data_IF_341461472071
#
_entry.id   IF_341461472071
#
_cell.length_a   1.000
_cell.length_b   1.000
_cell.length_c   1.000
_cell.angle_alpha   90.00
_cell.angle_beta   90.00
_cell.angle_gamma   90.00
#
_symmetry.space_group_name_H-M   'P 1'
#
loop_
_entity.id
_entity.type
_entity.pdbx_description
1 polymer ?
#
# COMPACT_ATOMS: atom_id res chain seq x y z
N UNK A 1 -15.33 13.50 3.23
CA UNK A 1 -13.95 13.02 3.64
C UNK A 1 -13.34 12.93 4.14
N UNK A 2 -13.31 13.68 5.44
CA UNK A 2 -12.41 12.56 6.51
C UNK A 2 -13.31 11.61 7.19
N UNK A 3 -14.44 11.55 7.21
CA UNK A 3 -14.78 9.89 7.38
C UNK A 3 -14.52 9.25 6.04
N UNK A 4 -14.57 9.44 5.35
CA UNK A 4 -13.94 8.46 4.48
C UNK A 4 -12.52 8.16 4.26
N UNK A 5 -11.73 8.90 4.73
CA UNK A 5 -9.95 8.94 4.82
C UNK A 5 -9.71 7.97 5.98
N UNK A 6 -10.57 8.24 7.18
CA UNK A 6 -10.66 7.43 8.48
C UNK A 6 -10.94 6.06 8.18
N UNK A 7 -12.18 6.01 7.09
CA UNK A 7 -12.77 3.97 7.10
C UNK A 7 -11.65 3.36 6.28
N UNK A 8 -11.13 4.46 5.59
CA UNK A 8 -9.89 3.63 4.63
C UNK A 8 -8.98 3.85 5.40
N UNK A 9 -8.45 4.45 6.27
CA UNK A 9 -7.31 4.05 6.62
C UNK A 9 -7.40 3.03 7.57
N UNK A 10 -8.57 2.64 8.57
CA UNK A 10 -9.16 1.56 9.02
C UNK A 10 -9.29 0.01 8.44
N UNK A 11 -9.76 -0.03 7.25
CA UNK A 11 -10.07 -1.01 6.68
C UNK A 11 -8.56 -1.20 5.41
N UNK A 12 -7.74 -0.19 5.27
CA UNK A 12 -6.37 -0.87 4.65
C UNK A 12 -5.35 -1.13 6.18
N UNK A 13 -5.57 -0.86 7.23
CA UNK A 13 -4.88 -1.34 8.19
C UNK A 13 -5.18 -2.55 8.27
N UNK A 14 -6.37 -2.86 8.42
CA UNK A 14 -7.24 -4.38 8.15
C UNK A 14 -6.36 -5.09 7.45
N UNK A 15 -6.31 -4.87 5.88
CA UNK A 15 -5.91 -5.63 4.69
C UNK A 15 -4.46 -6.21 4.58
N UNK A 16 -4.24 -4.66 5.26
CA UNK A 16 -2.51 -5.25 4.96
C UNK A 16 -1.87 -5.77 6.29
N UNK A 17 -2.73 -5.72 7.53
CA UNK A 17 -2.65 -6.89 8.84
C UNK A 17 -3.00 -8.21 8.16
N UNK A 18 -3.75 -8.77 7.58
CA UNK A 18 -4.44 -9.89 7.62
C UNK A 18 -3.40 -10.05 6.16
N UNK A 19 -2.99 -9.73 4.77
CA UNK A 19 -1.99 -10.27 3.69
C UNK A 19 -0.64 -10.43 4.56
N UNK A 20 -0.45 -9.27 5.54
CA UNK A 20 0.97 -9.43 6.01
C UNK A 20 1.32 -11.03 7.16
N UNK A 21 -0.21 -10.97 8.05
CA UNK A 21 -0.63 -12.70 8.34
C UNK A 21 -0.05 -13.72 7.50
N UNK A 22 -0.71 -13.45 6.24
CA UNK A 22 -0.46 -14.50 5.58
C UNK A 22 0.98 -14.47 4.72
N UNK A 23 1.91 -13.87 4.47
CA UNK A 23 2.81 -13.74 4.19
C UNK A 23 3.88 -14.39 4.94
N UNK A 24 3.65 -13.67 5.91
CA UNK A 24 4.34 -14.65 7.25
C UNK A 24 4.11 -15.99 7.27
N UNK A 25 3.11 -17.08 6.56
CA UNK A 25 2.82 -18.03 6.70
C UNK A 25 3.79 -18.89 5.10
N UNK A 26 4.13 -17.87 4.25
CA UNK A 26 4.96 -18.25 3.00
C UNK A 26 6.49 -17.53 3.69
N UNK A 27 6.81 -16.71 3.92
CA UNK A 27 8.29 -16.23 4.17
C UNK A 27 8.53 -16.57 5.92
N UNK A 28 9.14 -17.22 6.49
CA UNK A 28 9.36 -17.42 7.72
C UNK A 28 10.91 -16.81 7.90
N UNK A 29 10.76 -16.19 9.40
CA UNK A 29 11.96 -16.07 9.56
C UNK A 29 12.23 -14.27 9.99
N UNK A 30 12.82 -13.91 11.10
CA UNK A 30 13.27 -12.97 11.12
C UNK A 30 13.51 -11.39 10.67
N UNK A 31 14.22 -12.07 9.41
CA UNK A 31 14.51 -11.21 8.04
C UNK A 31 13.24 -10.71 7.36
N UNK A 32 12.40 -11.85 6.88
CA UNK A 32 11.12 -11.48 6.47
C UNK A 32 10.20 -10.74 7.21
N UNK A 33 10.23 -11.00 8.56
CA UNK A 33 8.84 -10.20 9.35
C UNK A 33 9.41 -8.78 9.42
N UNK A 34 11.00 -8.40 9.34
CA UNK A 34 11.38 -7.28 8.73
C UNK A 34 11.07 -6.60 7.48
N UNK A 35 11.23 -7.03 6.59
CA UNK A 35 11.16 -6.62 5.24
C UNK A 35 9.67 -6.01 5.07
N UNK A 36 8.59 -7.39 5.25
CA UNK A 36 7.11 -7.52 5.38
C UNK A 36 6.90 -6.16 6.32
N UNK A 37 7.22 -6.06 7.41
CA UNK A 37 6.71 -4.67 8.12
C UNK A 37 6.84 -3.72 7.91
N UNK A 38 8.29 -3.56 7.19
CA UNK A 38 9.00 -2.11 6.52
C UNK A 38 7.93 -1.95 5.20
N UNK A 39 7.63 -3.05 4.68
CA UNK A 39 6.80 -2.67 3.03
C UNK A 39 5.65 -2.40 3.47
N UNK A 40 4.72 -2.79 4.83
CA UNK A 40 3.15 -2.49 5.43
C UNK A 40 3.59 -0.98 5.96
N UNK A 41 4.68 -0.66 6.30
CA UNK A 41 4.48 0.74 6.44
C UNK A 41 4.26 1.76 5.52
N UNK A 42 5.74 1.36 4.84
CA UNK A 42 5.53 2.18 3.91
C UNK A 42 4.63 2.13 3.00
N UNK A 43 3.52 1.03 2.51
CA UNK A 43 2.51 1.26 1.87
C UNK A 43 1.01 1.53 2.42
N UNK A 44 1.17 2.19 3.94
CA UNK A 44 0.16 2.31 4.07
C UNK A 44 0.45 4.11 4.18
N UNK A 45 1.35 4.46 3.80
CA UNK A 45 1.51 5.39 3.86
C UNK A 45 1.38 6.01 2.43
N UNK A 46 1.87 5.62 1.53
CA UNK A 46 1.51 5.61 0.07
C UNK A 46 0.33 5.69 -0.42
N UNK A 47 -0.91 4.39 0.40
CA UNK A 47 -2.27 4.65 0.19
C UNK A 47 -3.01 5.22 0.35
N UNK A 48 -2.49 6.30 2.05
CA UNK A 48 -2.68 7.14 2.43
C UNK A 48 -2.99 8.79 1.55
N UNK A 49 -1.42 8.89 0.86
CA UNK A 49 -1.64 10.44 0.21
C UNK A 49 -2.63 9.36 -1.27
N UNK A 50 -2.46 8.44 -1.53
CA UNK A 50 -3.25 7.78 -3.06
C UNK A 50 -4.60 7.74 -2.95
N UNK A 51 -5.57 7.64 -1.52
CA UNK A 51 -7.20 7.39 -1.43
C UNK A 51 -7.24 9.30 -1.25
N UNK A 52 -6.37 10.24 -0.36
CA UNK A 52 -6.55 11.75 -0.07
C UNK A 52 -6.71 12.29 -1.68
N UNK A 53 -6.00 11.53 -2.67
CA UNK A 53 -5.60 12.55 -3.90
C UNK A 53 -7.20 11.96 -5.13
N UNK A 54 -7.79 10.90 -4.63
CA UNK A 54 -9.20 10.32 -5.21
C UNK A 54 -10.06 10.88 -4.56
N UNK A 55 -10.14 11.04 -3.61
CA UNK A 55 -11.15 11.80 -2.71
C UNK A 55 -10.82 13.53 -3.25
N UNK A 56 -9.89 14.15 -3.71
CA UNK A 56 -9.66 15.28 -4.42
C UNK A 56 -10.64 15.25 -5.83
N UNK A 57 -10.21 14.42 -6.24
CA UNK A 57 -10.84 14.39 -7.95
C UNK A 57 -12.70 13.78 -7.57
N UNK A 58 -12.71 13.09 -6.50
CA UNK A 58 -14.30 12.85 -6.55
C UNK A 58 -15.08 13.83 -6.98
N UNK A 59 -16.33 13.08 -8.08
CA UNK A 59 -17.12 14.29 -8.48
C UNK A 59 -16.60 14.74 -9.90
N UNK A 60 -15.35 15.11 -10.04
CA UNK A 60 -14.52 15.96 -11.38
C UNK A 60 -14.43 14.48 -11.96
N UNK A 61 -13.28 13.93 -11.81
CA UNK A 61 -12.62 12.79 -12.82
C UNK A 61 -12.02 12.12 -12.02
N UNK A 62 -12.90 10.87 -11.18
CA UNK A 62 -12.46 9.57 -10.48
C UNK A 62 -11.32 8.75 -11.23
N UNK A 63 -11.49 8.92 -12.76
CA UNK A 63 -10.45 8.16 -13.37
C UNK A 63 -8.67 8.38 -12.98
N UNK A 64 -8.90 10.19 -13.29
CA UNK A 64 -7.90 10.94 -13.16
C UNK A 64 -7.11 10.85 -12.02
N UNK A 65 -7.78 11.04 -10.50
CA UNK A 65 -7.36 10.77 -9.15
C UNK A 65 -7.36 9.58 -9.07
N UNK A 66 -7.98 8.65 -9.40
CA UNK A 66 -7.33 6.85 -9.30
C UNK A 66 -6.23 6.75 -10.01
N UNK A 67 -5.71 7.18 -11.45
CA UNK A 67 -4.31 7.00 -12.21
C UNK A 67 -3.21 7.68 -11.27
N UNK A 68 -3.46 8.63 -10.93
CA UNK A 68 -2.67 9.56 -9.99
C UNK A 68 -2.00 8.62 -8.94
N UNK A 69 -3.06 7.80 -8.31
CA UNK A 69 -2.90 7.12 -7.13
C UNK A 69 -1.75 5.86 -7.63
N UNK A 70 -2.36 5.22 -9.05
CA UNK A 70 -1.64 4.08 -9.35
C UNK A 70 -0.22 4.50 -9.97
N UNK A 71 0.27 5.64 -10.41
CA UNK A 71 1.47 6.44 -10.49
C UNK A 71 2.20 6.52 -9.30
N UNK A 72 1.71 6.40 -8.10
CA UNK A 72 2.26 6.40 -6.81
C UNK A 72 2.66 5.54 -6.21
N UNK A 73 2.13 4.46 -6.39
CA UNK A 73 2.02 2.96 -6.24
C UNK A 73 3.03 2.27 -7.22
N UNK A 74 3.42 2.91 -8.25
CA UNK A 74 4.19 2.11 -9.18
C UNK A 74 5.49 2.85 -9.07
N UNK A 75 5.58 4.57 -9.05
CA UNK A 75 6.97 4.96 -8.50
C UNK A 75 7.20 4.53 -6.98
N UNK A 76 6.79 4.34 -6.06
CA UNK A 76 6.59 3.96 -4.70
C UNK A 76 7.74 2.38 -4.58
N UNK A 77 6.97 1.29 -5.65
CA UNK A 77 7.41 -0.22 -5.94
C UNK A 77 8.79 0.31 -6.52
N UNK A 78 9.01 1.12 -7.00
CA UNK A 78 10.06 1.52 -8.37
C UNK A 78 11.40 1.79 -7.22
N UNK A 79 10.98 2.85 -6.78
CA UNK A 79 12.02 3.84 -5.79
C UNK A 79 12.54 2.79 -4.35
N UNK A 80 11.36 1.78 -4.21
CA UNK A 80 11.75 0.89 -3.01
C UNK A 80 12.49 -0.27 -3.38
N UNK A 81 12.15 -0.90 -5.25
CA UNK A 81 13.22 -1.72 -5.20
C UNK A 81 14.68 -1.48 -5.36
N UNK A 82 14.71 -0.03 -5.67
CA UNK A 82 15.80 0.61 -5.69
C UNK A 82 16.68 0.60 -4.37
N UNK A 83 15.94 1.00 -3.70
CA UNK A 83 16.85 1.34 -2.15
C UNK A 83 16.56 -0.11 -0.93
N UNK A 84 15.79 -1.27 -1.47
CA UNK A 84 15.29 -1.87 -0.28
C UNK A 84 16.67 -2.78 0.03
N UNK A 85 17.17 -3.26 -0.74
CA UNK A 85 18.70 -4.40 -0.37
C UNK A 85 19.36 -3.45 -0.04
N UNK A 86 20.01 -2.24 -0.85
CA UNK A 86 21.10 -0.90 -0.21
C UNK A 86 20.93 -0.49 0.84
N UNK A 87 20.23 0.12 1.45
CA UNK A 87 19.87 1.10 2.02
C UNK A 87 19.18 0.04 3.74
N UNK A 88 17.98 -0.74 3.42
CA UNK A 88 17.74 -1.35 4.65
C UNK A 88 18.32 -2.96 4.67
N UNK A 89 18.83 -3.55 3.82
CA UNK A 89 19.57 -4.74 4.11
C UNK A 89 18.63 -5.75 4.16
N UNK A 90 17.44 -5.65 3.14
CA UNK A 90 16.03 -6.50 2.96
C UNK A 90 16.50 -7.38 2.46
N UNK A 91 15.97 -8.30 2.31
CA UNK A 91 15.30 -9.48 1.50
C UNK A 91 14.59 -9.28 0.22
N UNK A 92 15.05 -9.26 -1.15
CA UNK A 92 14.65 -8.31 -2.09
C UNK A 92 13.48 -9.03 -1.79
N UNK A 93 13.21 -10.18 -2.45
CA UNK A 93 11.72 -11.33 -2.95
C UNK A 93 10.90 -10.67 -1.95
N UNK A 94 11.02 -11.05 -0.69
CA UNK A 94 10.22 -10.47 0.42
C UNK A 94 9.68 -9.38 0.25
N UNK A 95 10.13 -8.62 0.38
CA UNK A 95 10.15 -6.84 0.24
C UNK A 95 9.00 -6.24 -0.65
N UNK A 96 9.72 -6.47 -2.36
CA UNK A 96 8.99 -6.51 -3.29
C UNK A 96 7.64 -7.12 -3.21
N UNK A 97 7.78 -8.85 -2.83
CA UNK A 97 5.99 -9.13 -2.94
C UNK A 97 5.39 -8.50 -2.14
N UNK A 98 6.02 -8.10 -0.77
CA UNK A 98 5.00 -7.96 -0.08
C UNK A 98 4.40 -6.52 0.38
N UNK A 99 4.94 -5.53 -0.53
CA UNK A 99 5.04 -4.03 -0.86
C UNK A 99 3.65 -3.83 -1.99
N UNK A 100 4.05 -5.05 -3.00
CA UNK A 100 2.93 -4.93 -4.22
C UNK A 100 1.80 -5.59 -3.89
N UNK A 101 1.79 -6.53 -3.01
CA UNK A 101 0.85 -7.09 -2.28
C UNK A 101 0.12 -5.95 -1.79
N UNK A 102 0.29 -5.72 -0.46
CA UNK A 102 -0.35 -4.33 0.24
C UNK A 102 -0.79 -3.07 -0.46
N UNK A 103 0.16 -2.39 -1.61
CA UNK A 103 -0.48 -1.53 -2.36
C UNK A 103 -1.55 -1.72 -3.18
N UNK A 104 -1.62 -2.90 -4.06
CA UNK A 104 -2.66 -3.26 -5.26
C UNK A 104 -4.04 -4.11 -4.21
N UNK A 105 -3.73 -4.38 -2.68
CA UNK A 105 -4.93 -5.09 -2.23
C UNK A 105 -5.36 -3.83 -1.89
N UNK A 106 -5.01 -2.63 -1.42
CA UNK A 106 -5.95 -1.41 -0.61
C UNK A 106 -5.90 -0.58 -1.89
N UNK A 107 -5.54 -0.93 -3.12
CA UNK A 107 -6.32 -0.18 -4.46
C UNK A 107 -7.21 -0.45 -4.48
N UNK A 108 -7.61 -1.95 -4.36
CA UNK A 108 -8.97 -2.68 -4.70
C UNK A 108 -10.23 -2.17 -3.76
N UNK A 109 -9.73 -1.68 -2.18
CA UNK A 109 -10.66 -0.57 -1.97
C UNK A 109 -11.26 0.34 -2.13
N UNK A 110 -10.63 1.35 -2.63
CA UNK A 110 -10.64 2.09 -3.10
C UNK A 110 -12.11 2.66 -3.76
N UNK A 111 -12.48 2.20 -4.60
CA UNK A 111 -13.56 2.50 -5.50
C UNK A 111 -15.28 1.80 -4.26
N UNK A 112 -14.88 1.45 -3.50
CA UNK A 112 -15.32 0.62 -2.18
C UNK A 112 -16.09 1.93 -1.75
N UNK A 113 -14.94 2.96 -1.24
CA UNK A 113 -15.01 3.89 -0.03
C UNK A 113 -15.06 5.47 -0.87
N UNK A 114 -14.87 5.50 -1.91
CA UNK A 114 -14.41 6.89 -2.70
C UNK A 114 -15.92 7.58 -2.43
N UNK A 115 -17.18 6.82 -2.56
CA UNK A 115 -18.02 7.40 -2.61
C UNK A 115 -19.12 7.72 -0.83
N UNK A 116 -18.12 7.27 -0.10
CA UNK A 116 -18.78 7.08 1.52
C UNK A 116 -18.17 8.80 2.29
#
# INVERSE_FOLDING_TARGET
MIRAVMLYLVVALLVTAAAAWVLLLVYPGADAQRAILTSALLALAIQMVAFIILQLFKGKNVIAGWGLGALLRFGGLGVYALFATRALGLDMNTALVSLACFLFLSMLIEPLLVNV
#
